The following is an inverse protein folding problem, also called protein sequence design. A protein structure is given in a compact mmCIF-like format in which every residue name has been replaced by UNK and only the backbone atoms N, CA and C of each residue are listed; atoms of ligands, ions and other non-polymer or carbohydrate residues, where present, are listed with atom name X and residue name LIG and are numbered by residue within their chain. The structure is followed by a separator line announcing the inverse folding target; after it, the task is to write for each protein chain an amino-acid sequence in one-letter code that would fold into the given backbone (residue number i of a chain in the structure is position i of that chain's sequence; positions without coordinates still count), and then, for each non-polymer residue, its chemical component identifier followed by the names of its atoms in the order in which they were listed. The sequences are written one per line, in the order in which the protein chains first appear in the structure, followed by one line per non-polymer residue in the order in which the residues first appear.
data_IF_817095257441
#
_entry.id   IF_817095257441
#
_cell.length_a   1.000
_cell.length_b   1.000
_cell.length_c   1.000
_cell.angle_alpha   90.00
_cell.angle_beta   90.00
_cell.angle_gamma   90.00
#
_symmetry.space_group_name_H-M   'P 1'
#
loop_
_entity.id
_entity.type
_entity.pdbx_description
1 polymer ?
#
# COMPACT_ATOMS: atom_id res chain seq x y z
N UNK A 1 10.10 19.32 50.55
CA UNK A 1 9.00 18.19 50.66
C UNK A 1 8.18 18.39 49.17
N UNK A 2 9.45 17.79 48.11
CA UNK A 2 9.11 17.57 46.47
C UNK A 2 9.87 16.21 46.87
N UNK A 3 9.67 14.92 47.27
CA UNK A 3 10.25 13.81 47.15
C UNK A 3 9.64 12.70 47.54
N UNK A 4 8.42 12.57 47.63
CA UNK A 4 7.29 11.07 48.30
C UNK A 4 6.34 10.77 47.53
N UNK A 5 6.16 11.24 46.31
CA UNK A 5 5.10 11.07 45.87
C UNK A 5 5.27 9.83 44.42
N UNK A 6 6.74 9.85 44.03
CA UNK A 6 6.81 9.26 43.00
C UNK A 6 6.92 7.45 42.74
N UNK A 7 7.02 7.36 44.28
CA UNK A 7 6.96 5.69 44.48
C UNK A 7 6.12 4.71 44.51
N UNK A 8 5.04 5.35 44.50
CA UNK A 8 3.42 4.29 44.93
C UNK A 8 2.73 3.74 43.63
N UNK A 9 3.48 3.89 42.47
CA UNK A 9 2.80 3.48 41.71
C UNK A 9 3.36 2.58 40.70
N UNK A 10 4.06 1.55 40.85
CA UNK A 10 5.38 0.54 40.81
C UNK A 10 5.12 -1.01 40.83
N UNK A 11 3.74 -1.23 41.81
CA UNK A 11 3.40 -2.15 42.31
C UNK A 11 2.10 -2.97 42.38
N UNK A 12 1.35 -3.06 41.14
CA UNK A 12 -0.03 -3.67 41.09
C UNK A 12 0.12 -4.06 39.61
N UNK A 13 0.93 -5.02 38.80
CA UNK A 13 0.19 -5.76 37.85
C UNK A 13 1.40 -6.70 37.30
N UNK A 14 1.42 -7.88 38.28
CA UNK A 14 1.65 -9.31 38.30
C UNK A 14 0.76 -9.91 38.70
N UNK A 15 0.17 -10.81 38.27
CA UNK A 15 -0.78 -11.74 38.47
C UNK A 15 -1.72 -11.96 37.50
N UNK A 16 -1.85 -12.82 36.48
CA UNK A 16 -2.99 -13.69 35.93
C UNK A 16 -2.54 -14.50 34.98
N UNK A 17 -1.47 -15.59 35.07
CA UNK A 17 -1.24 -16.58 34.24
C UNK A 17 -1.29 -18.02 34.77
N UNK A 18 -2.89 -18.28 34.79
CA UNK A 18 -2.79 -19.72 34.74
C UNK A 18 -3.80 -19.99 34.23
N UNK A 19 -4.08 -21.19 33.22
CA UNK A 19 -3.48 -22.40 32.91
C UNK A 19 -5.65 -22.82 32.58
N UNK A 20 -4.96 -23.41 30.99
CA UNK A 20 -6.18 -24.73 30.96
C UNK A 20 -5.29 -25.30 30.21
N UNK A 21 -4.60 -26.16 30.92
CA UNK A 21 -4.61 -27.58 29.97
C UNK A 21 -5.66 -28.41 30.33
N UNK A 22 -6.45 -29.13 29.20
CA UNK A 22 -7.12 -30.29 29.23
C UNK A 22 -6.54 -31.16 28.29
N UNK A 23 -6.23 -32.19 29.08
CA UNK A 23 -5.52 -33.73 28.37
C UNK A 23 -7.20 -34.68 28.57
N UNK A 24 -7.18 -35.02 27.31
CA UNK A 24 -8.03 -36.02 27.75
C UNK A 24 -8.41 -36.42 26.53
N UNK A 25 -8.09 -37.36 25.42
CA UNK A 25 -8.07 -38.93 25.60
C UNK A 25 -8.58 -40.07 25.51
N UNK A 26 -8.72 -40.35 24.17
CA UNK A 26 -8.89 -41.98 23.96
C UNK A 26 -9.96 -42.20 23.01
N UNK A 27 -9.31 -42.58 21.77
CA UNK A 27 -10.24 -43.88 21.06
C UNK A 27 -11.54 -43.90 20.47
N UNK A 28 -11.38 -44.42 19.14
CA UNK A 28 -11.53 -45.52 18.36
C UNK A 28 -11.94 -45.21 16.88
N UNK A 29 -11.24 -45.61 16.22
CA UNK A 29 -11.21 -46.55 15.05
C UNK A 29 -12.97 -46.24 14.08
N UNK A 30 -12.67 -45.93 13.25
CA UNK A 30 -13.31 -46.07 11.77
C UNK A 30 -12.46 -45.16 10.62
N UNK A 31 -11.39 -46.27 9.83
CA UNK A 31 -11.08 -45.90 8.68
C UNK A 31 -12.37 -45.67 7.62
N UNK A 32 -12.69 -44.57 6.94
CA UNK A 32 -13.62 -44.30 6.33
C UNK A 32 -12.59 -44.67 4.87
N UNK A 33 -13.11 -45.58 4.43
CA UNK A 33 -12.51 -45.88 2.77
C UNK A 33 -13.18 -44.87 1.96
N UNK A 34 -12.37 -44.06 1.17
CA UNK A 34 -12.27 -42.86 0.61
C UNK A 34 -12.96 -43.45 -1.17
N UNK A 35 -13.74 -44.07 -1.63
CA UNK A 35 -14.08 -44.51 -2.38
C UNK A 35 -13.52 -43.74 -3.21
N UNK A 36 -12.15 -44.03 -4.56
CA UNK A 36 -11.91 -43.45 -5.88
C UNK A 36 -13.20 -43.24 -6.78
N UNK A 37 -13.69 -42.08 -6.77
CA UNK A 37 -14.69 -42.09 -7.98
C UNK A 37 -13.60 -40.94 -9.05
N UNK A 38 -13.21 -41.75 -9.94
CA UNK A 38 -13.13 -41.22 -10.98
C UNK A 38 -13.90 -40.99 -12.25
N UNK A 39 -14.81 -39.92 -11.93
CA UNK A 39 -15.37 -39.05 -13.13
C UNK A 39 -15.11 -38.44 -13.73
N UNK A 40 -14.47 -38.59 -15.05
CA UNK A 40 -14.20 -37.72 -16.00
C UNK A 40 -15.29 -36.40 -16.50
N UNK A 41 -14.70 -35.43 -16.08
CA UNK A 41 -15.80 -34.08 -16.05
C UNK A 41 -15.15 -32.73 -16.20
N UNK A 42 -14.40 -32.42 -17.01
CA UNK A 42 -13.94 -30.67 -17.36
C UNK A 42 -14.91 -30.05 -16.31
N UNK A 43 -13.94 -29.15 -15.78
CA UNK A 43 -14.57 -28.65 -14.01
C UNK A 43 -13.62 -28.05 -13.53
N UNK A 44 -12.86 -27.32 -13.82
CA UNK A 44 -11.20 -26.68 -13.41
C UNK A 44 -11.94 -26.27 -11.64
N UNK A 45 -11.87 -26.73 -10.85
CA UNK A 45 -11.80 -26.06 -9.54
C UNK A 45 -10.93 -24.74 -9.63
N UNK A 46 -11.56 -23.99 -9.52
CA UNK A 46 -10.49 -22.90 -9.20
C UNK A 46 -10.56 -22.60 -7.60
N UNK A 47 -9.34 -23.35 -7.18
CA UNK A 47 -9.45 -23.06 -5.40
C UNK A 47 -8.92 -20.90 -5.57
N UNK A 48 -9.96 -20.35 -5.40
CA UNK A 48 -9.31 -19.33 -5.19
C UNK A 48 -8.15 -18.67 -3.91
N UNK A 49 -6.95 -19.28 -4.45
CA UNK A 49 -5.68 -18.61 -4.16
C UNK A 49 -4.68 -18.11 -4.56
N UNK A 50 -4.71 -16.57 -4.02
CA UNK A 50 -3.55 -15.54 -4.87
C UNK A 50 -3.97 -15.43 -6.42
N UNK A 51 -4.73 -14.95 -6.91
CA UNK A 51 -4.94 -14.74 -8.67
C UNK A 51 -4.37 -13.27 -8.78
N UNK A 52 -3.84 -12.35 -8.57
CA UNK A 52 -2.84 -11.18 -8.14
C UNK A 52 -1.59 -11.21 -8.96
N UNK A 53 -1.19 -12.40 -8.97
CA UNK A 53 0.63 -12.21 -9.29
C UNK A 53 0.55 -12.91 -11.22
N UNK A 54 -0.02 -13.38 -11.62
CA UNK A 54 -0.28 -13.96 -12.67
C UNK A 54 -0.25 -12.48 -14.40
N UNK A 55 -1.20 -11.99 -13.65
CA UNK A 55 -1.24 -11.08 -15.02
C UNK A 55 -0.62 -9.76 -15.14
N UNK A 56 0.28 -9.78 -14.45
CA UNK A 56 1.25 -8.78 -14.51
C UNK A 56 2.31 -8.66 -15.47
N UNK A 57 2.66 -10.18 -15.78
CA UNK A 57 3.71 -10.38 -16.72
C UNK A 57 3.79 -9.91 -18.22
N UNK A 58 2.51 -9.41 -18.59
CA UNK A 58 2.84 -8.92 -19.63
C UNK A 58 2.36 -7.83 -20.43
N UNK A 59 1.96 -6.83 -18.91
CA UNK A 59 1.86 -5.53 -18.99
C UNK A 59 2.82 -4.46 -19.50
N UNK A 60 2.74 -3.72 -20.28
CA UNK A 60 3.69 -2.66 -21.26
C UNK A 60 3.56 -1.29 -20.22
N UNK A 61 4.82 -0.55 -19.77
CA UNK A 61 4.51 0.60 -18.76
C UNK A 61 4.26 2.05 -20.58
N UNK A 62 4.42 1.42 -22.05
CA UNK A 62 4.16 2.14 -23.25
C UNK A 62 2.71 1.63 -23.49
N UNK A 63 2.03 0.71 -22.89
CA UNK A 63 0.61 0.12 -23.87
C UNK A 63 -0.36 1.78 -23.17
N UNK A 64 -0.89 2.38 -23.79
CA UNK A 64 -1.93 3.48 -23.53
C UNK A 64 -3.15 2.35 -22.61
N UNK A 65 -3.50 1.17 -23.07
CA UNK A 65 -4.23 0.81 -22.59
C UNK A 65 -4.37 -0.13 -21.14
N UNK A 66 -3.19 0.17 -20.62
CA UNK A 66 -2.78 -0.31 -19.62
C UNK A 66 -2.86 0.29 -18.48
N UNK A 67 -3.41 -0.38 -17.16
CA UNK A 67 -3.16 0.89 -16.08
C UNK A 67 -1.75 1.36 -15.49
N UNK A 68 -0.69 0.98 -16.02
CA UNK A 68 0.65 1.75 -16.09
C UNK A 68 0.70 2.68 -16.42
N UNK A 69 -0.32 2.71 -17.78
CA UNK A 69 -0.17 4.54 -18.02
C UNK A 69 -0.82 5.74 -17.41
N UNK A 70 -1.62 5.28 -16.44
CA UNK A 70 -1.74 6.04 -15.44
C UNK A 70 -0.67 6.26 -14.12
N UNK A 71 0.22 7.05 -14.41
CA UNK A 71 1.09 7.43 -13.64
C UNK A 71 1.19 9.03 -12.95
N UNK A 72 -0.21 9.00 -12.37
CA UNK A 72 -0.43 10.16 -11.49
C UNK A 72 -1.01 10.31 -10.29
N UNK A 73 -1.00 10.18 -9.45
CA UNK A 73 -2.19 9.94 -7.90
C UNK A 73 -2.66 11.70 -7.92
N UNK A 74 -3.62 11.80 -7.69
CA UNK A 74 -4.36 12.93 -7.57
C UNK A 74 -4.65 12.74 -5.97
N UNK A 75 -4.70 14.27 -5.22
CA UNK A 75 -5.18 14.40 -3.71
C UNK A 75 -6.10 15.45 -3.79
N UNK A 76 -6.93 15.07 -2.83
CA UNK A 76 -7.72 16.65 -2.49
C UNK A 76 -7.06 17.31 -1.59
N UNK A 77 -7.61 18.91 -1.36
CA UNK A 77 -7.45 19.60 -0.56
C UNK A 77 -6.53 19.61 0.60
N UNK A 78 -5.21 20.27 0.88
CA UNK A 78 -5.24 19.79 2.34
C UNK A 78 -4.97 18.07 3.03
N UNK A 79 -4.87 17.15 1.68
CA UNK A 79 -4.81 15.74 2.20
C UNK A 79 -3.74 15.00 1.11
N UNK A 80 -3.55 14.25 2.24
CA UNK A 80 -2.05 13.34 2.03
C UNK A 80 -2.88 12.00 1.77
N UNK A 81 -4.28 11.67 1.59
CA UNK A 81 -5.29 10.26 1.89
C UNK A 81 -5.47 9.47 0.09
N UNK A 82 -5.01 8.23 -0.18
CA UNK A 82 -5.56 7.88 -1.23
C UNK A 82 -6.96 7.58 -0.87
N UNK A 83 -7.56 8.03 -2.70
CA UNK A 83 -8.80 7.44 -2.93
C UNK A 83 -8.62 6.16 -2.88
N UNK A 84 -10.09 5.30 -3.17
CA UNK A 84 -10.06 3.81 -3.45
C UNK A 84 -10.23 3.66 -4.98
N UNK A 85 -10.18 4.84 -5.75
CA UNK A 85 -10.04 4.76 -7.29
C UNK A 85 -8.84 4.29 -7.88
N UNK A 86 -7.54 4.99 -6.72
CA UNK A 86 -6.64 5.32 -7.20
C UNK A 86 -5.83 3.84 -6.94
N UNK A 87 -6.31 3.17 -5.29
CA UNK A 87 -5.75 1.87 -5.10
C UNK A 87 -5.48 1.11 -6.03
N UNK A 88 -6.41 0.51 -7.20
CA UNK A 88 -6.33 0.07 -8.44
C UNK A 88 -4.89 0.30 -9.22
N UNK A 89 -4.95 1.44 -9.26
CA UNK A 89 -3.95 1.79 -10.10
C UNK A 89 -2.69 1.69 -9.66
N UNK A 90 -2.51 1.83 -8.26
CA UNK A 90 -1.00 1.49 -7.32
C UNK A 90 -1.04 -0.09 -7.05
N UNK A 91 -2.07 -0.67 -6.74
CA UNK A 91 -1.95 -2.51 -7.01
C UNK A 91 -1.34 -2.86 -8.30
N UNK A 92 -1.77 -2.02 -9.39
CA UNK A 92 -0.78 -2.57 -10.86
C UNK A 92 0.25 -2.30 -10.99
N UNK A 93 0.92 -0.87 -10.62
CA UNK A 93 2.03 -0.61 -10.38
C UNK A 93 3.23 -1.50 -9.65
N UNK A 94 2.71 -1.87 -8.18
CA UNK A 94 3.07 -2.65 -7.27
C UNK A 94 3.30 -4.24 -7.86
N UNK A 95 2.45 -4.66 -8.56
CA UNK A 95 2.36 -5.82 -9.11
C UNK A 95 3.79 -6.15 -10.38
N UNK A 96 3.58 -4.88 -11.07
CA UNK A 96 4.86 -4.91 -12.24
C UNK A 96 6.28 -4.44 -11.37
N UNK A 97 6.22 -3.78 -10.36
CA UNK A 97 7.94 -3.60 -9.63
C UNK A 97 7.88 -4.62 -8.88
N UNK A 98 7.17 -5.54 -8.44
CA UNK A 98 7.51 -6.09 -7.79
C UNK A 98 8.18 -7.45 -8.53
N UNK A 99 7.92 -7.46 -9.94
CA UNK A 99 7.59 -8.55 -10.84
C UNK A 99 8.94 -8.41 -11.59
N UNK A 100 9.39 -6.79 -11.40
CA UNK A 100 10.48 -6.43 -12.03
C UNK A 100 11.75 -5.89 -10.78
N UNK A 101 12.07 -6.54 -10.41
CA UNK A 101 12.95 -5.96 -9.01
C UNK A 101 14.71 -4.80 -9.59
N UNK A 102 14.80 -5.19 -10.69
CA UNK A 102 15.60 -4.13 -11.18
C UNK A 102 14.71 -2.50 -11.56
N UNK A 103 13.78 -2.28 -11.33
CA UNK A 103 13.05 -1.27 -12.39
C UNK A 103 13.01 -0.34 -10.41
N UNK A 104 13.50 0.97 -10.72
CA UNK A 104 13.42 1.90 -10.17
C UNK A 104 12.36 3.44 -10.49
N UNK A 105 11.66 3.84 -9.10
CA UNK A 105 10.72 4.78 -9.44
C UNK A 105 11.19 5.82 -8.14
N UNK A 106 11.11 6.77 -8.88
CA UNK A 106 10.74 8.17 -8.05
C UNK A 106 9.14 8.70 -8.03
N UNK A 107 8.89 8.53 -6.48
CA UNK A 107 7.82 9.01 -6.47
C UNK A 107 7.63 11.15 -6.13
N UNK A 108 7.46 11.48 -7.43
CA UNK A 108 7.53 12.81 -7.12
C UNK A 108 6.32 13.72 -6.43
N UNK A 109 6.30 14.27 -5.48
CA UNK A 109 5.30 14.78 -4.59
C UNK A 109 5.11 16.51 -5.06
N UNK A 110 3.57 16.96 -5.18
CA UNK A 110 3.56 18.16 -5.66
C UNK A 110 2.11 18.74 -4.98
N UNK A 111 2.10 20.10 -4.92
CA UNK A 111 0.92 20.99 -4.03
C UNK A 111 0.59 22.25 -5.21
N UNK A 112 -0.55 22.79 -4.34
CA UNK A 112 -1.08 23.70 -5.05
C UNK A 112 -0.39 24.97 -4.64
N UNK A 113 -0.66 25.88 -5.08
CA UNK A 113 0.62 27.43 -3.92
C UNK A 113 -0.06 28.25 -3.06
N UNK A 114 -1.33 27.16 -2.36
CA UNK A 114 -1.89 28.13 -1.32
C UNK A 114 -0.87 27.50 0.11
N UNK A 115 -0.83 28.02 0.94
CA UNK A 115 0.34 27.82 1.61
C UNK A 115 1.62 28.39 1.69
N UNK A 116 2.56 28.22 3.10
CA UNK A 116 4.15 28.36 2.86
C UNK A 116 4.69 27.51 2.17
N UNK A 117 5.71 27.93 1.67
CA UNK A 117 6.69 26.59 0.58
C UNK A 117 7.29 25.64 1.47
N UNK A 118 7.59 26.18 2.83
CA UNK A 118 7.99 25.05 3.91
C UNK A 118 6.52 24.10 4.15
N UNK A 119 5.91 24.00 4.54
CA UNK A 119 4.32 23.74 4.51
C UNK A 119 4.23 22.62 2.98
N UNK A 120 4.35 23.26 2.02
CA UNK A 120 3.70 22.27 0.83
C UNK A 120 4.57 21.72 0.48
N UNK A 121 6.51 21.96 0.59
CA UNK A 121 7.36 20.46 0.83
C UNK A 121 6.95 19.44 1.49
N UNK A 122 6.57 19.85 2.71
CA UNK A 122 6.14 19.04 3.82
C UNK A 122 4.87 18.46 3.34
N UNK A 123 3.82 18.61 2.98
CA UNK A 123 2.25 18.19 2.08
C UNK A 123 2.94 16.94 1.12
N UNK A 124 3.75 17.67 0.17
CA UNK A 124 4.12 16.98 -1.13
C UNK A 124 5.26 15.84 -1.15
N UNK A 125 5.73 15.60 0.20
CA UNK A 125 6.37 14.26 0.68
C UNK A 125 5.59 13.76 1.78
N UNK A 126 4.41 14.14 2.47
CA UNK A 126 3.51 13.33 3.11
C UNK A 126 2.79 12.70 2.17
N UNK A 127 2.38 13.33 0.99
CA UNK A 127 1.52 12.39 -0.42
C UNK A 127 2.26 11.62 -0.73
N UNK A 128 3.95 11.70 -1.40
CA UNK A 128 4.76 10.69 -1.94
C UNK A 128 4.92 9.50 -0.52
N UNK A 129 4.91 9.67 0.43
CA UNK A 129 5.27 8.46 1.00
C UNK A 129 3.98 8.04 1.45
N UNK A 130 2.63 8.67 1.41
CA UNK A 130 1.27 7.61 1.30
C UNK A 130 1.60 6.82 -0.27
N UNK A 131 1.75 7.29 -0.89
CA UNK A 131 1.92 6.33 -2.69
C UNK A 131 3.00 5.10 -2.01
N UNK A 132 4.17 5.17 -1.52
CA UNK A 132 5.48 4.77 -1.40
C UNK A 132 4.42 3.41 -0.20
N UNK A 133 3.85 3.79 0.76
CA UNK A 133 3.70 3.03 2.00
C UNK A 133 2.47 2.04 0.75
N UNK A 134 1.64 2.25 0.33
CA UNK A 134 0.81 1.29 -0.90
C UNK A 134 1.68 0.42 -1.80
N UNK A 135 2.08 1.02 -2.46
CA UNK A 135 3.24 0.08 -3.02
C UNK A 135 4.18 -0.73 -2.20
N UNK A 136 4.73 -0.39 -0.71
CA UNK A 136 5.14 -1.49 -0.35
C UNK A 136 4.74 -2.77 -0.08
N UNK A 137 2.99 -2.02 0.88
CA UNK A 137 2.41 -2.67 1.10
C UNK A 137 1.72 -4.39 0.58
N UNK A 138 1.97 -3.87 -0.91
CA UNK A 138 1.67 -4.30 -2.02
C UNK A 138 2.68 -5.34 -2.65
N UNK A 139 3.93 -5.34 -1.97
CA UNK A 139 5.10 -6.00 -2.11
C UNK A 139 6.04 -5.37 -2.80
N UNK A 140 6.55 -4.25 -3.29
CA UNK A 140 7.17 -3.80 -3.76
C UNK A 140 8.49 -3.30 -2.69
N UNK A 141 10.16 -3.95 -3.30
CA UNK A 141 11.03 -3.35 -2.64
C UNK A 141 11.39 -2.06 -2.15
N UNK A 142 11.95 -1.49 -0.99
CA UNK A 142 11.99 -0.55 -0.39
C UNK A 142 13.17 0.42 -1.38
N UNK A 143 13.92 -0.39 -1.73
CA UNK A 143 14.82 0.20 -2.73
C UNK A 143 14.81 0.15 -4.21
N UNK A 144 13.45 -0.28 -4.55
CA UNK A 144 12.97 0.22 -5.86
C UNK A 144 12.55 1.74 -5.69
N UNK A 145 12.17 2.47 -4.47
CA UNK A 145 11.57 3.34 -4.33
C UNK A 145 12.04 4.91 -3.81
N UNK A 146 11.97 6.00 -4.45
CA UNK A 146 12.62 6.95 -3.98
C UNK A 146 11.52 8.28 -4.04
N UNK A 147 11.17 9.00 -2.87
CA UNK A 147 10.53 10.19 -2.31
C UNK A 147 11.23 11.23 -2.60
N UNK A 148 10.86 12.45 -3.84
CA UNK A 148 10.77 13.49 -3.70
C UNK A 148 9.92 15.00 -3.19
N UNK A 149 9.97 15.66 -2.94
CA UNK A 149 9.02 16.80 -2.86
C UNK A 149 9.59 17.96 -3.71
N UNK A 150 8.77 18.51 -4.66
CA UNK A 150 8.89 19.71 -4.88
C UNK A 150 8.15 20.61 -4.12
N UNK A 151 6.84 20.45 -3.75
CA UNK A 151 5.82 21.05 -3.12
C UNK A 151 5.12 21.89 -3.65
N UNK A 152 4.92 23.39 -4.18
CA UNK A 152 4.23 23.80 -4.98
C UNK A 152 5.31 24.28 -6.12
N UNK A 153 6.84 23.75 -6.55
CA UNK A 153 7.74 24.41 -7.20
C UNK A 153 7.77 24.15 -8.80
N UNK A 154 6.91 22.93 -8.98
CA UNK A 154 6.38 22.38 -10.24
C UNK A 154 5.44 22.22 -10.35
N UNK A 155 4.45 23.46 -10.93
CA UNK A 155 2.83 22.78 -11.15
C UNK A 155 2.73 22.41 -12.49
N UNK A 156 1.92 21.29 -12.71
CA UNK A 156 1.29 20.75 -13.68
C UNK A 156 0.23 21.54 -14.57
N UNK A 157 0.06 22.66 -13.98
CA UNK A 157 -0.55 23.83 -14.45
C UNK A 157 -0.70 25.23 -13.97
N UNK A 158 -0.16 25.92 -14.82
CA UNK A 158 -0.69 27.52 -14.49
C UNK A 158 -1.67 28.12 -13.76
N UNK A 159 -1.42 29.19 -13.13
CA UNK A 159 -3.07 29.86 -13.15
C UNK A 159 -3.64 29.66 -11.20
N UNK A 160 -4.36 30.76 -11.12
CA UNK A 160 -5.16 30.62 -9.41
C UNK A 160 -6.28 30.09 -9.48
N UNK A 161 -6.73 28.89 -10.22
CA UNK A 161 -8.49 28.58 -10.45
C UNK A 161 -8.12 27.40 -10.03
N UNK A 162 -9.41 26.52 -9.22
CA UNK A 162 -9.36 25.68 -8.49
C UNK A 162 -8.92 24.04 -9.48
N UNK A 163 -9.49 24.49 -10.86
CA UNK A 163 -9.14 23.97 -11.88
C UNK A 163 -7.43 23.32 -11.93
N UNK A 164 -7.01 24.73 -11.93
CA UNK A 164 -5.23 24.56 -11.95
C UNK A 164 -4.88 23.79 -10.77
N UNK A 165 -5.21 23.93 -9.28
CA UNK A 165 -4.89 23.49 -7.79
C UNK A 165 -5.13 22.32 -8.14
N UNK A 166 -6.11 21.63 -8.69
CA UNK A 166 -6.91 20.41 -8.83
C UNK A 166 -5.46 19.12 -9.36
N UNK A 167 -4.92 19.76 -10.28
CA UNK A 167 -3.84 19.05 -11.07
C UNK A 167 -2.76 19.40 -10.56
N UNK A 168 -2.32 20.11 -9.50
CA UNK A 168 -1.01 20.62 -8.60
C UNK A 168 -0.87 19.67 -7.91
N UNK A 169 -2.11 19.14 -7.43
CA UNK A 169 -2.19 18.44 -5.63
C UNK A 169 -2.49 17.11 -6.74
N UNK A 170 -1.08 16.83 -6.68
CA UNK A 170 -0.23 15.50 -7.05
C UNK A 170 0.41 14.74 -6.97
N UNK A 171 0.74 13.05 -6.71
CA UNK A 171 2.30 12.42 -6.84
C UNK A 171 2.63 12.02 -8.26
N UNK A 172 3.53 12.13 -8.82
CA UNK A 172 3.92 11.30 -10.20
C UNK A 172 4.70 10.22 -9.89
N UNK A 173 4.37 9.25 -10.65
CA UNK A 173 5.25 7.87 -10.96
C UNK A 173 6.04 7.68 -11.64
N UNK A 174 7.57 8.22 -11.32
CA UNK A 174 8.44 8.42 -12.59
C UNK A 174 8.97 7.12 -12.72
N UNK A 175 9.12 6.50 -13.40
CA UNK A 175 10.03 5.40 -14.04
C UNK A 175 11.42 5.39 -14.64
N UNK A 176 12.80 5.17 -14.09
CA UNK A 176 13.80 5.30 -14.52
C UNK A 176 14.31 3.96 -15.37
#
# INVERSE_FOLDING_TARGET
MKSIISTLFMAAMIAVLAGCSSTGGSKDGSVADVEDRSTDGDGGVVTGGAAGASSFSGMSLNDPNSPLSRRVIYFEYDSAEITGADQDTLAAHAGYLAANPGQLVTLEGHTDERGSREYNIALGDSRALSVERVLELNGVGTGQLTVVSYGEEKPAADGHSDAAWRLNRRVEIVYQ
#
